data_IF_245299583361
#
_entry.id   IF_245299583361
#
_cell.length_a   1.000
_cell.length_b   1.000
_cell.length_c   1.000
_cell.angle_alpha   90.00
_cell.angle_beta   90.00
_cell.angle_gamma   90.00
#
_symmetry.space_group_name_H-M   'P 1'
#
loop_
_entity.id
_entity.type
_entity.pdbx_description
1 polymer ?
#
# COMPACT_ATOMS: atom_id res chain seq x y z
N UNK A 1 -29.73 -18.50 -40.94
CA UNK A 1 -30.12 -18.24 -39.45
C UNK A 1 -29.11 -18.00 -38.22
N UNK A 2 -28.63 -16.76 -38.21
CA UNK A 2 -27.99 -16.65 -36.75
C UNK A 2 -29.03 -15.95 -35.82
N UNK A 3 -28.73 -17.05 -35.08
CA UNK A 3 -29.53 -16.97 -33.82
C UNK A 3 -29.45 -15.48 -32.86
N UNK A 4 -30.53 -14.43 -32.89
CA UNK A 4 -30.25 -13.69 -31.76
C UNK A 4 -29.55 -13.51 -30.85
N UNK A 5 -28.82 -12.59 -30.98
CA UNK A 5 -27.89 -12.28 -29.55
C UNK A 5 -29.13 -11.55 -29.10
N UNK A 6 -29.96 -12.10 -27.97
CA UNK A 6 -31.03 -11.75 -27.28
C UNK A 6 -30.73 -11.07 -25.62
N UNK A 7 -31.48 -9.64 -25.57
CA UNK A 7 -31.63 -9.01 -24.71
C UNK A 7 -31.08 -9.34 -22.97
N UNK A 8 -30.17 -9.60 -22.58
CA UNK A 8 -29.42 -10.07 -21.49
C UNK A 8 -27.93 -8.94 -20.98
N UNK A 9 -27.73 -8.28 -22.37
CA UNK A 9 -26.31 -7.13 -22.12
C UNK A 9 -26.62 -5.62 -21.31
N UNK A 10 -28.06 -5.30 -21.29
CA UNK A 10 -28.37 -4.21 -20.74
C UNK A 10 -28.61 -4.11 -19.32
N UNK A 11 -29.55 -5.04 -18.94
CA UNK A 11 -29.54 -5.57 -17.54
C UNK A 11 -28.70 -6.19 -17.08
N UNK A 12 -27.53 -7.03 -17.35
CA UNK A 12 -26.33 -7.21 -16.86
C UNK A 12 -25.54 -6.04 -16.95
N UNK A 13 -25.23 -5.32 -17.15
CA UNK A 13 -24.66 -3.72 -17.34
C UNK A 13 -24.76 -3.24 -16.47
N UNK A 14 -26.18 -2.84 -16.13
CA UNK A 14 -26.91 -2.16 -15.05
C UNK A 14 -27.14 -2.11 -14.00
N UNK A 15 -27.16 -3.85 -13.30
CA UNK A 15 -26.57 -4.42 -12.47
C UNK A 15 -25.09 -4.26 -11.84
N UNK A 16 -24.23 -4.11 -12.76
CA UNK A 16 -22.39 -4.31 -12.61
C UNK A 16 -22.54 -2.46 -12.26
N UNK A 17 -23.48 -1.56 -12.73
CA UNK A 17 -23.01 0.03 -12.48
C UNK A 17 -23.85 -0.12 -10.88
N UNK A 18 -25.09 -0.47 -10.22
CA UNK A 18 -25.08 -0.97 -8.80
C UNK A 18 -24.33 -1.43 -7.71
N UNK A 19 -23.96 -2.64 -8.51
CA UNK A 19 -22.87 -3.28 -7.84
C UNK A 19 -21.92 -2.58 -7.39
N UNK A 20 -20.97 -1.28 -8.17
CA UNK A 20 -19.76 -0.71 -7.92
C UNK A 20 -20.81 0.63 -7.60
N UNK A 21 -22.03 0.62 -7.61
CA UNK A 21 -21.97 2.26 -6.58
C UNK A 21 -22.54 1.54 -5.47
N UNK A 22 -22.89 0.47 -5.13
CA UNK A 22 -22.67 -0.22 -3.84
C UNK A 22 -21.82 -0.65 -2.95
N UNK A 23 -20.54 -0.92 -3.69
CA UNK A 23 -19.65 -0.83 -3.57
C UNK A 23 -18.74 0.09 -3.14
N UNK A 24 -18.49 1.80 -4.02
CA UNK A 24 -18.02 2.76 -3.52
C UNK A 24 -18.58 2.96 -2.30
N UNK A 25 -20.48 3.17 -2.22
CA UNK A 25 -20.80 3.71 -0.55
C UNK A 25 -20.02 2.58 0.32
N UNK A 26 -20.24 1.42 0.23
CA UNK A 26 -19.70 0.32 1.94
C UNK A 26 -18.24 0.85 1.94
N UNK A 27 -17.06 0.95 0.51
CA UNK A 27 -16.14 1.52 1.00
C UNK A 27 -15.81 3.20 1.53
N UNK A 28 -16.68 4.13 1.07
CA UNK A 28 -16.72 5.36 2.03
C UNK A 28 -17.09 5.05 3.25
N UNK A 29 -17.99 4.16 3.48
CA UNK A 29 -18.39 4.07 4.88
C UNK A 29 -17.61 3.47 5.73
N UNK A 30 -16.48 2.70 5.33
CA UNK A 30 -15.45 1.94 6.33
C UNK A 30 -14.32 2.24 6.23
N UNK A 31 -14.04 3.27 5.37
CA UNK A 31 -12.56 4.23 5.47
C UNK A 31 -13.84 5.35 7.03
N UNK A 32 -14.76 5.80 6.85
CA UNK A 32 -15.83 6.99 7.71
C UNK A 32 -15.43 5.91 8.92
N UNK A 33 -16.09 5.20 8.95
CA UNK A 33 -15.59 4.31 10.62
C UNK A 33 -14.65 3.89 10.90
N UNK A 34 -13.27 3.13 9.77
CA UNK A 34 -12.05 3.63 10.27
C UNK A 34 -11.52 4.64 10.88
N UNK A 35 -11.56 5.96 10.31
CA UNK A 35 -11.45 7.48 11.11
C UNK A 35 -12.03 7.74 12.03
N UNK A 36 -12.98 7.36 12.80
CA UNK A 36 -13.55 7.67 13.81
C UNK A 36 -12.98 6.98 14.81
N UNK A 37 -12.58 5.30 14.20
CA UNK A 37 -11.85 4.15 15.45
C UNK A 37 -10.91 4.98 15.39
N UNK A 38 -9.99 5.04 14.58
CA UNK A 38 -8.35 5.60 14.90
C UNK A 38 -8.76 7.07 15.67
N UNK A 39 -9.48 8.25 15.21
CA UNK A 39 -9.59 9.43 16.09
C UNK A 39 -9.70 8.67 17.66
N UNK A 40 -10.83 8.41 17.76
CA UNK A 40 -10.73 7.36 19.33
C UNK A 40 -9.79 6.69 20.06
N UNK A 41 -8.69 5.78 19.19
CA UNK A 41 -7.98 5.32 19.50
C UNK A 41 -6.60 6.54 19.57
N UNK A 42 -6.74 7.40 18.64
CA UNK A 42 -5.43 8.46 19.23
C UNK A 42 -5.67 9.54 20.52
N UNK A 43 -7.66 9.68 20.66
CA UNK A 43 -7.73 10.34 22.01
C UNK A 43 -7.33 9.42 23.48
N UNK A 44 -7.32 8.28 23.28
CA UNK A 44 -6.48 7.51 24.55
C UNK A 44 -4.99 7.51 24.87
N UNK A 45 -4.50 7.02 22.95
CA UNK A 45 -3.30 6.90 23.39
C UNK A 45 -2.22 7.65 23.22
N UNK A 46 -3.31 8.66 22.55
CA UNK A 46 -2.29 9.80 21.74
C UNK A 46 -0.52 10.48 22.25
N UNK A 47 -0.76 10.43 23.84
CA UNK A 47 0.70 10.31 24.29
C UNK A 47 1.53 9.71 24.30
N UNK A 48 1.50 8.05 23.89
CA UNK A 48 2.45 6.55 24.10
C UNK A 48 2.72 6.82 22.88
N UNK A 49 1.63 6.74 22.00
CA UNK A 49 1.72 6.00 20.72
C UNK A 49 2.56 7.48 19.64
N UNK A 50 2.33 8.71 19.61
CA UNK A 50 2.69 9.95 19.01
C UNK A 50 3.96 10.37 19.41
N UNK A 51 4.80 9.35 20.38
CA UNK A 51 6.54 9.16 21.07
C UNK A 51 7.01 8.30 20.47
N UNK A 52 6.39 6.74 20.03
CA UNK A 52 6.94 5.79 19.34
C UNK A 52 6.94 6.13 17.69
N UNK A 53 6.44 7.12 17.41
CA UNK A 53 6.06 7.66 15.63
C UNK A 53 7.41 8.44 15.40
N UNK A 54 8.04 9.41 16.14
CA UNK A 54 9.15 9.85 15.98
C UNK A 54 9.63 9.66 14.55
N UNK A 55 10.19 9.05 14.07
CA UNK A 55 11.16 8.77 13.02
C UNK A 55 10.76 7.86 11.87
N UNK A 56 10.36 9.13 10.69
CA UNK A 56 9.99 8.64 9.48
C UNK A 56 10.88 7.35 9.08
N UNK A 57 11.92 6.61 9.15
CA UNK A 57 12.86 5.48 8.53
C UNK A 57 12.12 4.61 9.15
N UNK A 58 11.64 4.65 10.31
CA UNK A 58 10.81 3.51 11.24
C UNK A 58 9.42 3.22 10.59
N UNK A 59 8.93 4.39 10.32
CA UNK A 59 7.55 4.17 9.73
C UNK A 59 7.42 3.77 8.63
N UNK A 60 8.56 3.58 7.65
CA UNK A 60 8.79 2.68 6.06
C UNK A 60 8.28 0.75 6.75
N UNK A 61 9.08 0.92 7.70
CA UNK A 61 9.26 -0.50 7.82
C UNK A 61 7.90 -1.03 9.06
N UNK A 62 7.04 -0.10 9.40
CA UNK A 62 5.72 -0.02 9.77
C UNK A 62 4.83 -0.32 9.04
N UNK A 63 5.12 0.52 7.71
CA UNK A 63 4.09 -0.02 6.61
C UNK A 63 4.03 -0.82 5.97
N UNK A 64 5.66 -1.19 5.64
CA UNK A 64 5.78 -2.88 4.95
C UNK A 64 5.39 -3.94 5.90
N UNK A 65 5.44 -4.02 7.53
CA UNK A 65 5.12 -4.96 7.76
C UNK A 65 3.64 -5.30 8.14
N UNK A 66 2.95 -4.20 8.00
CA UNK A 66 1.56 -4.41 8.35
C UNK A 66 0.71 -4.77 6.57
N UNK A 67 1.74 -4.13 5.96
CA UNK A 67 1.16 -4.77 4.32
C UNK A 67 1.56 -6.08 4.05
N UNK A 68 2.53 -6.59 4.64
CA UNK A 68 3.35 -7.96 4.92
C UNK A 68 2.20 -8.69 5.60
N UNK A 69 1.93 -8.53 6.62
CA UNK A 69 0.64 -9.53 7.38
C UNK A 69 -0.76 -9.10 6.97
N UNK A 70 -1.22 -8.19 6.47
CA UNK A 70 -2.90 -7.81 5.97
C UNK A 70 -2.37 -8.26 4.19
N UNK A 71 -1.33 -8.62 3.86
CA UNK A 71 -1.51 -8.93 1.75
C UNK A 71 -2.02 -7.66 1.28
N UNK A 72 -2.44 -6.64 1.84
CA UNK A 72 -3.00 -5.65 0.81
C UNK A 72 -2.48 -4.29 1.02
N UNK A 73 -1.55 -4.02 -0.10
CA UNK A 73 -1.18 -2.19 0.02
C UNK A 73 -2.27 -1.19 0.14
N UNK A 74 -3.20 -1.45 -0.98
CA UNK A 74 -4.60 -0.80 -0.82
C UNK A 74 -5.39 -0.34 0.50
N UNK A 75 -5.24 -1.12 1.47
CA UNK A 75 -5.81 -1.27 2.55
C UNK A 75 -4.90 -0.81 3.92
N UNK A 76 -4.21 -0.98 3.76
CA UNK A 76 -2.73 -0.46 4.50
C UNK A 76 -2.68 1.30 3.90
N UNK A 77 -2.97 1.50 2.54
CA UNK A 77 -2.77 3.01 2.55
C UNK A 77 -4.14 3.86 2.76
N UNK A 78 -5.34 3.26 2.45
CA UNK A 78 -6.13 3.66 2.68
C UNK A 78 -6.58 4.10 4.36
N UNK A 79 -5.79 2.80 4.92
CA UNK A 79 -5.23 3.23 6.54
C UNK A 79 -4.61 4.16 6.78
N UNK A 80 -3.36 4.52 6.32
CA UNK A 80 -2.57 6.04 6.46
C UNK A 80 -3.60 7.07 6.14
N UNK A 81 -4.33 7.29 4.92
CA UNK A 81 -5.13 8.09 4.30
C UNK A 81 -6.07 8.77 5.65
N UNK A 82 -6.59 7.22 6.01
CA UNK A 82 -7.51 7.72 7.26
C UNK A 82 -6.69 8.46 8.06
N UNK A 83 -5.78 7.81 8.67
CA UNK A 83 -5.36 8.15 10.00
C UNK A 83 -4.51 9.65 9.71
N UNK A 84 -4.36 10.19 8.63
CA UNK A 84 -3.71 11.80 8.02
C UNK A 84 -5.18 12.31 8.39
N UNK A 85 -5.85 11.77 7.38
CA UNK A 85 -7.36 12.83 7.46
C UNK A 85 -7.83 12.79 8.96
N UNK A 86 -7.84 12.50 9.65
CA UNK A 86 -8.07 12.31 11.31
C UNK A 86 -7.08 13.18 12.18
N UNK A 87 -5.68 13.33 11.65
CA UNK A 87 -4.86 14.13 11.94
C UNK A 87 -3.72 12.98 13.44
N UNK A 88 -4.00 11.84 13.47
CA UNK A 88 -3.68 11.11 14.05
C UNK A 88 -2.28 10.64 13.73
N UNK A 89 -2.10 11.05 12.28
CA UNK A 89 -0.29 10.39 12.01
C UNK A 89 -0.15 11.37 10.48
N UNK A 90 0.87 12.05 10.76
CA UNK A 90 1.87 13.36 10.41
C UNK A 90 2.38 12.85 8.87
N UNK A 91 2.30 13.94 7.98
CA UNK A 91 2.75 13.91 6.65
C UNK A 91 4.07 13.13 6.65
N UNK A 92 4.73 13.72 7.33
CA UNK A 92 5.93 13.41 7.46
C UNK A 92 6.74 11.46 7.90
N UNK A 93 5.94 11.22 8.90
CA UNK A 93 5.29 9.87 8.76
C UNK A 93 4.59 9.14 8.05
N UNK A 94 3.83 9.69 7.67
CA UNK A 94 2.60 8.68 6.30
C UNK A 94 3.29 8.83 5.34
N UNK A 95 4.38 9.43 4.47
CA UNK A 95 4.82 9.02 3.12
C UNK A 95 5.79 8.17 2.79
N UNK A 96 6.58 7.89 3.94
CA UNK A 96 7.60 6.96 4.21
C UNK A 96 6.73 5.35 4.57
N UNK A 97 5.84 5.49 5.31
CA UNK A 97 4.73 4.20 5.46
C UNK A 97 4.26 3.86 4.54
N UNK A 98 3.74 4.72 3.35
CA UNK A 98 3.33 4.30 1.92
C UNK A 98 4.16 3.82 1.14
N UNK A 99 5.52 4.22 1.73
CA UNK A 99 6.56 3.57 0.48
C UNK A 99 6.71 2.08 1.15
N UNK A 100 6.95 1.75 2.17
CA UNK A 100 6.65 0.50 3.08
C UNK A 100 5.67 -0.48 2.83
N UNK A 101 4.62 0.12 2.25
CA UNK A 101 3.36 -0.52 1.91
C UNK A 101 3.69 -1.02 0.34
N UNK A 102 4.39 -0.38 -0.71
CA UNK A 102 4.86 -0.66 -1.65
C UNK A 102 5.42 -1.95 -1.48
N UNK A 103 6.38 -1.77 -0.84
CA UNK A 103 7.21 -3.24 -0.37
C UNK A 103 6.79 -4.39 -0.04
N UNK A 104 5.90 -4.21 0.61
CA UNK A 104 5.25 -5.17 1.36
C UNK A 104 4.17 -5.80 0.35
N UNK A 105 3.54 -5.30 -0.49
CA UNK A 105 2.68 -5.71 -1.37
C UNK A 105 3.03 -6.56 -2.41
N UNK A 106 4.68 -6.91 -2.81
CA UNK A 106 5.46 -7.36 -3.32
C UNK A 106 5.44 -9.52 -2.84
N UNK A 107 5.35 -9.11 -1.69
CA UNK A 107 4.92 -10.64 -0.66
C UNK A 107 4.81 -11.25 -1.36
N UNK A 108 3.30 -11.28 -1.55
CA UNK A 108 1.95 -12.03 -2.47
C UNK A 108 3.16 -12.79 -3.74
N UNK A 109 3.25 -12.04 -4.57
CA UNK A 109 3.86 -12.75 -5.98
C UNK A 109 5.30 -13.66 -5.25
N UNK A 110 5.99 -13.71 -4.48
CA UNK A 110 6.85 -14.35 -3.81
C UNK A 110 6.02 -15.18 -3.15
N UNK A 111 5.22 -15.45 -2.27
CA UNK A 111 4.87 -16.81 -1.80
C UNK A 111 4.26 -17.69 -3.25
N UNK A 112 3.52 -17.09 -3.88
CA UNK A 112 2.80 -17.83 -5.29
C UNK A 112 4.21 -18.04 -5.80
N UNK A 113 5.53 -17.88 -5.96
CA UNK A 113 6.76 -18.53 -6.52
C UNK A 113 6.85 -19.58 -5.73
N UNK A 114 6.66 -19.85 -4.61
CA UNK A 114 6.99 -20.90 -3.92
C UNK A 114 6.08 -22.17 -4.05
N UNK A 115 5.32 -22.61 -4.52
CA UNK A 115 3.48 -23.24 -5.39
C UNK A 115 4.89 -23.87 -6.10
N UNK A 116 5.71 -23.51 -7.16
CA UNK A 116 6.77 -24.12 -8.05
C UNK A 116 8.31 -25.00 -7.35
N UNK A 117 8.23 -25.01 -6.26
CA UNK A 117 9.72 -25.50 -5.42
C UNK A 117 9.73 -26.89 -5.76
N UNK A 118 8.62 -27.63 -6.05
CA UNK A 118 8.72 -29.22 -6.73
C UNK A 118 10.01 -29.48 -7.89
N UNK A 119 9.83 -27.90 -9.05
CA UNK A 119 10.05 -28.34 -10.12
C UNK A 119 11.37 -27.43 -10.35
N UNK A 120 12.41 -27.58 -10.24
CA UNK A 120 13.39 -26.72 -10.08
C UNK A 120 13.17 -25.61 -11.38
N UNK A 121 13.11 -26.44 -12.75
CA UNK A 121 13.04 -24.82 -13.73
C UNK A 121 12.04 -24.31 -13.69
N UNK A 122 10.90 -24.59 -13.34
CA UNK A 122 10.17 -23.20 -12.86
C UNK A 122 10.10 -22.94 -11.94
N UNK A 123 10.66 -23.75 -10.81
CA UNK A 123 10.76 -22.27 -9.36
C UNK A 123 11.90 -21.58 -10.16
N UNK A 124 13.20 -21.42 -10.60
CA UNK A 124 14.12 -20.59 -11.23
C UNK A 124 13.76 -19.53 -11.31
N UNK A 125 12.44 -19.78 -12.69
CA UNK A 125 11.68 -18.71 -13.26
C UNK A 125 10.66 -18.00 -11.99
N UNK A 126 10.09 -18.69 -11.63
CA UNK A 126 8.83 -18.33 -10.58
C UNK A 126 9.35 -17.47 -9.38
N UNK A 127 10.72 -17.47 -8.75
CA UNK A 127 10.80 -16.89 -7.64
C UNK A 127 11.88 -15.23 -8.51
N UNK A 128 12.06 -15.59 -9.58
CA UNK A 128 12.16 -14.31 -10.39
C UNK A 128 11.35 -13.58 -11.17
N UNK A 129 9.82 -14.10 -11.30
CA UNK A 129 8.82 -13.29 -11.46
C UNK A 129 7.99 -13.04 -9.79
N UNK A 130 8.30 -13.86 -9.02
CA UNK A 130 7.70 -13.30 -7.90
C UNK A 130 8.59 -12.21 -7.11
N UNK A 131 10.49 -12.14 -7.16
CA UNK A 131 11.08 -10.88 -6.81
C UNK A 131 11.25 -10.18 -7.66
N UNK A 132 10.72 -9.90 -8.71
CA UNK A 132 11.19 -8.57 -9.55
C UNK A 132 10.98 -7.34 -9.02
N UNK A 133 9.60 -7.80 -8.71
CA UNK A 133 8.52 -6.27 -7.84
C UNK A 133 8.86 -6.18 -6.60
N UNK A 134 9.46 -7.07 -6.12
CA UNK A 134 10.52 -6.74 -4.71
C UNK A 134 11.47 -5.86 -4.94
N UNK A 135 12.58 -6.30 -5.93
CA UNK A 135 13.63 -5.20 -6.39
C UNK A 135 13.31 -3.63 -6.90
N UNK A 136 11.98 -3.52 -8.08
CA UNK A 136 11.86 -2.46 -7.96
C UNK A 136 11.31 -1.70 -6.91
N UNK A 137 10.77 -2.19 -5.97
CA UNK A 137 10.09 -1.34 -4.89
C UNK A 137 11.35 -0.62 -4.08
N UNK A 138 11.98 -1.97 -4.01
CA UNK A 138 13.36 -2.05 -2.56
C UNK A 138 14.23 0.02 -3.68
N UNK A 139 14.00 -0.41 -4.80
CA UNK A 139 15.19 0.46 -5.50
C UNK A 139 14.44 1.66 -5.57
N UNK A 140 13.55 1.47 -6.20
CA UNK A 140 12.27 2.95 -6.20
C UNK A 140 12.54 3.87 -4.40
N UNK A 141 12.66 3.06 -3.55
CA UNK A 141 12.36 3.49 -2.07
C UNK A 141 13.64 3.94 -1.65
N UNK A 142 15.04 3.12 -2.04
CA UNK A 142 16.17 4.05 -1.54
C UNK A 142 16.20 5.01 -2.54
N UNK A 143 15.43 5.58 -3.38
CA UNK A 143 15.99 6.57 -4.39
C UNK A 143 15.34 7.24 -3.58
N UNK A 144 14.30 7.47 -3.31
CA UNK A 144 13.00 8.42 -3.52
C UNK A 144 13.20 8.64 -1.76
N UNK A 145 13.28 7.56 -1.06
CA UNK A 145 13.13 7.75 0.34
C UNK A 145 14.31 9.25 1.16
N UNK A 146 15.58 9.00 0.93
CA UNK A 146 16.71 10.07 0.82
C UNK A 146 15.57 11.06 0.30
N UNK A 147 15.67 11.26 -0.55
CA UNK A 147 15.22 12.42 -1.33
C UNK A 147 13.69 12.88 -1.10
N UNK A 148 13.13 12.33 -0.32
CA UNK A 148 11.79 12.40 0.64
C UNK A 148 12.37 13.50 1.51
N UNK A 149 13.01 12.48 2.21
CA UNK A 149 13.60 12.76 4.11
C UNK A 149 14.31 14.58 3.86
N UNK A 150 15.43 14.79 3.08
CA UNK A 150 15.84 15.64 2.66
C UNK A 150 15.45 17.00 2.31
N UNK A 151 14.37 16.66 1.09
CA UNK A 151 13.87 17.76 -0.13
C UNK A 151 12.51 17.94 -0.02
N UNK A 152 11.40 17.14 0.68
CA UNK A 152 10.33 16.85 0.59
C UNK A 152 9.62 16.62 -1.24
N UNK A 153 10.24 16.11 -1.93
CA UNK A 153 9.63 15.79 -3.38
C UNK A 153 8.08 15.69 -3.67
N UNK A 154 8.24 14.28 -3.23
CA UNK A 154 7.05 13.78 -2.87
C UNK A 154 5.82 14.49 -2.31
N UNK A 155 6.19 14.46 -0.94
CA UNK A 155 4.85 15.88 -0.11
C UNK A 155 5.37 17.34 -0.66
N UNK A 156 5.99 17.78 -1.19
CA UNK A 156 5.63 19.18 -2.12
C UNK A 156 4.83 19.22 -3.29
N UNK A 157 5.43 18.60 -4.00
CA UNK A 157 4.51 17.94 -5.26
C UNK A 157 2.82 17.36 -5.16
N UNK A 158 2.75 16.55 -4.36
CA UNK A 158 1.81 16.02 -3.74
C UNK A 158 0.60 17.38 -3.09
N UNK A 159 1.16 18.30 -2.22
CA UNK A 159 0.43 19.41 -2.00
C UNK A 159 0.03 20.08 -2.89
N UNK A 160 1.32 20.76 -3.80
CA UNK A 160 0.99 21.66 -4.74
C UNK A 160 -0.11 21.08 -5.95
N UNK A 161 -0.19 19.51 -6.16
CA UNK A 161 -1.31 18.70 -6.83
C UNK A 161 -2.56 18.39 -5.69
N UNK A 162 -2.67 18.95 -4.79
CA UNK A 162 -3.89 18.75 -3.86
C UNK A 162 -4.36 20.11 -3.16
N UNK A 163 -3.92 21.07 -3.79
CA UNK A 163 -4.56 22.92 -3.91
C UNK A 163 -5.32 22.90 -5.33
N UNK A 164 -4.68 22.28 -6.32
CA UNK A 164 -5.62 22.54 -7.77
C UNK A 164 -6.50 21.73 -8.13
N UNK A 165 -6.62 20.37 -7.18
CA UNK A 165 -7.94 19.16 -7.53
C UNK A 165 -9.12 19.90 -6.96
N UNK A 166 -8.47 20.04 -5.50
CA UNK A 166 -9.99 21.17 -4.55
C UNK A 166 -10.66 21.71 -5.26
N UNK A 167 -10.13 22.84 -5.50
CA UNK A 167 -11.26 24.08 -6.28
C UNK A 167 -11.90 23.68 -7.44
N UNK A 168 -11.45 22.38 -8.66
CA UNK A 168 -12.08 21.48 -9.80
C UNK A 168 -12.95 20.80 -8.78
N UNK A 169 -12.99 19.91 -7.63
CA UNK A 169 -13.98 18.84 -6.99
C UNK A 169 -15.40 19.51 -6.98
N UNK A 170 -15.74 20.54 -7.30
CA UNK A 170 -16.99 21.46 -6.43
C UNK A 170 -17.24 21.16 -5.27
N UNK A 171 -16.45 20.24 -4.64
CA UNK A 171 -16.46 20.10 -2.91
C UNK A 171 -15.57 21.42 -2.07
N UNK A 172 -16.52 22.50 -1.37
CA UNK A 172 -15.78 23.38 -0.95
C UNK A 172 -14.63 23.36 0.26
N UNK A 173 -13.83 23.89 0.43
CA UNK A 173 -12.45 23.37 1.66
C UNK A 173 -13.08 23.85 2.73
N UNK A 174 -13.88 24.53 2.80
CA UNK A 174 -15.14 24.83 4.26
C UNK A 174 -15.74 23.86 4.52
N UNK A 175 -16.47 23.55 3.35
CA UNK A 175 -17.69 22.39 3.75
C UNK A 175 -16.88 21.19 3.02
N UNK A 176 -16.02 20.53 4.04
CA UNK A 176 -15.54 18.73 4.08
C UNK A 176 -16.75 18.21 3.80
N UNK A 177 -16.78 17.73 2.23
CA UNK A 177 -18.10 17.06 2.05
C UNK A 177 -18.35 15.50 2.68
N UNK A 178 -17.29 15.13 3.41
CA UNK A 178 -17.42 14.14 4.07
C UNK A 178 -17.37 14.32 6.52
N UNK A 179 -17.24 15.45 6.18
CA UNK A 179 -17.54 15.90 7.57
C UNK A 179 -18.97 16.75 8.18
N UNK A 180 -19.30 16.83 6.52
CA UNK A 180 -20.86 17.05 6.49
C UNK A 180 -21.66 15.97 5.97
N UNK A 181 -21.51 15.13 5.05
CA UNK A 181 -22.31 14.02 4.45
C UNK A 181 -22.46 13.13 5.23
N UNK A 182 -21.10 12.54 5.32
CA UNK A 182 -21.01 11.16 6.50
C UNK A 182 -21.41 11.07 7.96
N UNK A 183 -20.64 12.94 8.14
CA UNK A 183 -20.49 12.74 9.69
C UNK A 183 -22.20 13.13 10.42
N UNK A 184 -22.58 13.47 9.73
CA UNK A 184 -24.24 13.79 9.79
C UNK A 184 -24.95 12.68 9.55
N UNK A 185 -24.68 11.44 8.95
CA UNK A 185 -25.25 10.05 8.82
C UNK A 185 -25.60 9.54 10.10
N UNK A 186 -26.54 9.37 10.44
CA UNK A 186 -26.95 8.56 11.75
C UNK A 186 -26.28 7.42 11.51
N UNK A 187 -25.80 6.67 10.39
CA UNK A 187 -25.27 5.09 10.78
C UNK A 187 -24.45 4.98 11.00
N UNK A 188 -23.06 6.08 10.62
CA UNK A 188 -21.61 5.75 11.42
C UNK A 188 -21.50 6.36 13.01
N UNK A 189 -21.99 7.38 13.58
CA UNK A 189 -22.13 7.48 14.81
C UNK A 189 -23.05 6.63 15.27
N UNK A 190 -24.38 6.50 15.07
CA UNK A 190 -25.34 5.11 15.64
C UNK A 190 -24.69 4.05 15.66
N UNK A 191 -23.16 3.39 14.72
CA UNK A 191 -22.56 2.15 14.92
C UNK A 191 -21.27 2.50 16.26
N UNK A 192 -20.83 3.25 15.70
CA UNK A 192 -19.67 3.50 17.11
C UNK A 192 -20.22 3.80 18.21
N UNK A 193 -21.37 5.03 18.51
CA UNK A 193 -22.34 4.62 19.50
C UNK A 193 -22.93 3.65 20.53
N UNK A 194 -23.23 2.51 19.52
CA UNK A 194 -23.78 1.16 19.74
C UNK A 194 -22.88 0.08 20.02
N UNK A 195 -21.59 0.11 19.66
CA UNK A 195 -20.53 -0.73 20.06
C UNK A 195 -19.29 -0.92 21.20
N UNK A 196 -19.67 1.20 20.86
CA UNK A 196 -18.61 1.48 22.45
C UNK A 196 -17.49 0.77 22.53
N UNK A 197 -16.72 -0.26 21.66
CA UNK A 197 -15.62 -1.03 21.90
C UNK A 197 -15.12 -0.67 20.54
N UNK A 198 -13.76 0.27 20.60
CA UNK A 198 -12.82 0.99 19.75
C UNK A 198 -12.78 -0.39 18.73
N UNK A 199 -11.92 -1.03 18.98
CA UNK A 199 -11.04 -2.30 18.51
C UNK A 199 -12.17 -3.31 17.55
N UNK A 200 -13.72 -3.53 18.27
CA UNK A 200 -14.34 -4.35 17.72
C UNK A 200 -15.32 -3.45 16.08
N UNK A 201 -15.15 -1.90 16.73
CA UNK A 201 -15.63 -1.08 15.27
C UNK A 201 -14.45 -1.14 14.34
N UNK A 202 -13.17 -1.17 14.48
CA UNK A 202 -12.07 -1.33 13.84
C UNK A 202 -12.01 -2.57 12.93
N UNK A 203 -12.37 -3.41 13.94
CA UNK A 203 -12.30 -4.89 12.87
C UNK A 203 -13.96 -4.77 11.96
N UNK A 204 -14.64 -4.16 12.37
CA UNK A 204 -15.56 -4.19 11.36
C UNK A 204 -15.56 -3.10 10.62
N UNK A 205 -14.67 -2.47 10.88
CA UNK A 205 -14.66 -1.36 9.44
C UNK A 205 -13.80 -2.09 8.62
N UNK A 206 -12.56 -2.96 9.04
CA UNK A 206 -11.67 -3.29 8.28
C UNK A 206 -12.05 -4.61 7.27
N UNK A 207 -13.21 -5.08 8.18
CA UNK A 207 -14.17 -6.51 7.07
C UNK A 207 -15.01 -6.04 5.91
N UNK A 208 -15.72 -4.54 6.32
CA UNK A 208 -16.33 -3.95 5.30
C UNK A 208 -15.38 -3.26 4.17
N UNK A 209 -14.75 -3.09 4.68
CA UNK A 209 -13.28 -2.50 3.41
C UNK A 209 -12.94 -3.54 3.03
N UNK A 210 -12.59 -4.68 3.34
CA UNK A 210 -12.40 -6.07 2.51
C UNK A 210 -13.69 -5.98 1.57
N UNK A 211 -14.58 -6.93 2.28
CA UNK A 211 -15.96 -7.12 1.19
C UNK A 211 -16.32 -5.90 0.10
N UNK A 212 -16.39 -4.46 0.84
CA UNK A 212 -16.67 -3.49 -0.52
C UNK A 212 -15.29 -3.76 -1.33
N UNK A 213 -14.10 -3.64 -1.27
CA UNK A 213 -13.32 -3.87 -2.18
C UNK A 213 -13.54 -4.93 -3.12
N UNK A 214 -14.22 -6.53 -2.36
CA UNK A 214 -14.24 -7.53 -3.28
C UNK A 214 -15.59 -7.45 -3.95
N UNK A 215 -16.42 -6.85 -3.91
CA UNK A 215 -18.08 -6.40 -4.24
C UNK A 215 -17.22 -5.44 -5.61
N UNK A 216 -16.67 -4.41 -5.85
CA UNK A 216 -16.05 -3.63 -6.37
C UNK A 216 -15.03 -4.52 -7.55
N UNK A 217 -14.33 -5.25 -6.98
CA UNK A 217 -12.96 -6.23 -7.85
C UNK A 217 -14.11 -6.90 -8.76
N UNK A 218 -15.03 -7.68 -8.55
CA UNK A 218 -16.07 -8.51 -8.92
C UNK A 218 -16.87 -7.84 -10.27
N UNK A 219 -17.39 -6.99 -9.92
CA UNK A 219 -18.11 -5.89 -10.66
C UNK A 219 -17.41 -5.31 -11.59
N UNK A 220 -16.35 -4.48 -11.63
CA UNK A 220 -15.52 -4.25 -12.51
C UNK A 220 -14.59 -5.80 -13.07
N UNK A 221 -14.10 -6.63 -12.43
CA UNK A 221 -13.76 -8.08 -13.50
C UNK A 221 -14.86 -8.56 -14.32
N UNK A 222 -15.16 -8.99 -14.34
CA UNK A 222 -16.98 -9.51 -14.92
C UNK A 222 -17.18 -8.53 -16.19
N UNK A 223 -16.95 -6.97 -16.24
CA UNK A 223 -16.94 -6.09 -17.27
C UNK A 223 -15.68 -6.59 -17.98
N UNK A 224 -14.64 -6.83 -18.00
CA UNK A 224 -13.02 -6.69 -18.20
C UNK A 224 -12.71 -8.04 -19.25
N UNK A 225 -13.23 -8.95 -17.98
CA UNK A 225 -12.70 -10.79 -18.48
C UNK A 225 -13.22 -11.45 -19.43
N UNK A 226 -14.67 -11.11 -19.19
CA UNK A 226 -15.71 -12.18 -20.15
C UNK A 226 -15.53 -12.80 -21.47
N UNK A 227 -14.84 -11.19 -22.41
CA UNK A 227 -14.57 -11.10 -23.45
C UNK A 227 -13.04 -11.73 -23.91
N UNK A 228 -11.83 -12.37 -23.31
CA UNK A 228 -10.98 -12.00 -24.19
C UNK A 228 -10.14 -13.78 -23.62
N UNK A 229 -10.56 -15.11 -23.43
CA UNK A 229 -10.03 -16.06 -22.68
C UNK A 229 -9.46 -16.79 -23.89
N UNK A 230 -9.45 -16.62 -25.68
CA UNK A 230 -8.44 -16.99 -26.24
C UNK A 230 -6.51 -16.45 -26.51
N UNK A 231 -7.06 -14.98 -26.92
CA UNK A 231 -5.90 -14.14 -27.14
C UNK A 231 -5.52 -13.64 -25.58
N UNK A 232 -5.79 -13.42 -24.64
CA UNK A 232 -5.49 -12.53 -23.84
C UNK A 232 -3.89 -12.17 -23.36
N UNK A 233 -2.77 -13.37 -23.82
CA UNK A 233 -1.70 -13.43 -23.47
C UNK A 233 -1.31 -12.35 -24.81
N UNK A 234 -1.35 -12.50 -25.70
CA UNK A 234 -1.21 -11.84 -26.97
C UNK A 234 -1.30 -10.41 -27.34
N UNK A 235 -2.74 -10.28 -26.16
CA UNK A 235 -3.18 -8.83 -26.29
C UNK A 235 -2.28 -7.81 -25.27
N UNK A 236 -2.66 -8.75 -24.09
CA UNK A 236 -1.76 -8.14 -23.00
C UNK A 236 -0.30 -7.79 -23.09
N UNK A 237 0.46 -8.65 -23.59
CA UNK A 237 1.79 -9.11 -23.79
C UNK A 237 2.35 -8.15 -25.08
N UNK A 238 1.53 -7.77 -25.58
CA UNK A 238 2.30 -7.69 -27.39
C UNK A 238 3.09 -6.89 -27.96
N UNK A 239 3.23 -4.99 -27.17
CA UNK A 239 4.37 -4.27 -26.45
C UNK A 239 4.09 -3.84 -24.87
N UNK A 240 5.37 -3.35 -24.51
CA UNK A 240 5.95 -3.09 -23.04
C UNK A 240 4.87 -2.28 -22.89
N UNK A 241 4.27 -1.23 -23.88
CA UNK A 241 3.44 0.04 -23.39
C UNK A 241 1.98 -0.55 -23.22
N UNK A 242 1.69 -1.53 -23.83
CA UNK A 242 0.26 -2.45 -23.62
C UNK A 242 0.11 -3.30 -22.56
N UNK A 243 1.50 -3.68 -22.26
CA UNK A 243 1.67 -4.56 -21.14
C UNK A 243 1.37 -3.61 -19.57
N UNK A 244 2.09 -2.65 -19.88
CA UNK A 244 1.96 -1.76 -18.77
C UNK A 244 0.51 -1.36 -18.63
N UNK A 245 -0.07 -0.55 -19.75
CA UNK A 245 -1.44 0.11 -19.39
C UNK A 245 -2.61 -0.93 -19.11
N UNK A 246 -2.36 -2.13 -19.48
CA UNK A 246 -3.02 -3.53 -18.74
C UNK A 246 -3.73 -3.65 -17.23
N UNK A 247 -1.76 -3.77 -17.10
CA UNK A 247 -1.58 -3.91 -15.50
C UNK A 247 -2.01 -3.06 -14.84
N UNK A 248 -2.06 -1.74 -15.41
CA UNK A 248 -2.85 -0.40 -14.40
C UNK A 248 -4.18 -0.73 -14.65
N UNK A 249 -4.80 -1.14 -15.35
CA UNK A 249 -6.36 -1.01 -15.52
C UNK A 249 -6.72 -1.57 -15.23
N UNK A 250 -6.03 -3.18 -15.59
CA UNK A 250 -6.94 -4.49 -14.85
C UNK A 250 -6.95 -3.94 -13.25
N UNK A 251 -5.58 -3.70 -12.67
CA UNK A 251 -5.16 -3.24 -11.12
C UNK A 251 -6.07 -2.60 -10.74
N UNK A 252 -6.24 -1.30 -11.38
CA UNK A 252 -7.26 0.08 -10.87
C UNK A 252 -8.97 -0.77 -11.04
N UNK A 253 -9.20 -1.43 -11.95
CA UNK A 253 -10.05 -2.31 -11.89
C UNK A 253 -10.45 -3.26 -10.47
N UNK A 254 -9.74 -4.38 -10.50
CA UNK A 254 -9.55 -5.18 -9.55
C UNK A 254 -9.49 -4.65 -7.88
N UNK A 255 -8.47 -3.31 -8.11
CA UNK A 255 -8.33 -2.80 -6.64
C UNK A 255 -7.30 -3.47 -5.83
N UNK A 256 -6.28 -4.92 -6.38
CA UNK A 256 -5.76 -5.43 -6.09
C UNK A 256 -4.53 -5.71 -7.12
N UNK A 257 -3.35 -5.44 -6.35
CA UNK A 257 -2.32 -5.60 -6.89
C UNK A 257 -1.76 -6.93 -6.12
N UNK A 258 -2.37 -7.76 -5.23
CA UNK A 258 -2.26 -9.04 -4.77
C UNK A 258 -2.99 -10.04 -5.82
N UNK A 259 -3.67 -9.41 -6.03
CA UNK A 259 -4.35 -10.65 -7.71
C UNK A 259 -3.81 -10.53 -8.72
N UNK A 260 -3.63 -8.91 -8.90
CA UNK A 260 -2.84 -9.06 -10.38
C UNK A 260 -1.77 -9.22 -10.91
N UNK A 261 -0.96 -8.63 -10.06
CA UNK A 261 0.85 -9.19 -10.38
C UNK A 261 1.58 -10.72 -9.98
N UNK A 262 0.84 -11.23 -8.75
CA UNK A 262 0.84 -12.97 -9.02
C UNK A 262 0.29 -13.90 -10.13
N UNK A 263 -0.31 -13.44 -10.71
CA UNK A 263 -0.82 -13.97 -12.32
C UNK A 263 0.24 -14.07 -12.98
N UNK A 264 1.09 -12.79 -13.58
CA UNK A 264 2.43 -12.86 -13.88
C UNK A 264 3.43 -14.55 -13.67
N UNK A 265 2.90 -15.24 -11.95
CA UNK A 265 4.31 -15.44 -11.94
C UNK A 265 3.62 -16.92 -12.58
N UNK A 266 2.99 -17.78 -12.45
CA UNK A 266 2.41 -19.13 -13.57
C UNK A 266 2.96 -18.99 -15.03
N UNK A 267 2.92 -17.66 -15.52
CA UNK A 267 2.99 -17.96 -17.09
C UNK A 267 4.61 -17.52 -17.41
N UNK A 268 5.29 -16.81 -16.66
CA UNK A 268 6.41 -17.16 -16.27
C UNK A 268 7.60 -18.03 -16.28
N UNK A 269 6.43 -18.41 -15.06
CA UNK A 269 7.10 -20.18 -14.51
C UNK A 269 7.21 -21.63 -15.76
N UNK A 270 6.11 -21.33 -16.32
CA UNK A 270 5.53 -22.43 -17.48
C UNK A 270 6.54 -21.72 -18.55
N UNK A 271 6.84 -20.33 -18.88
CA UNK A 271 7.95 -20.00 -19.66
C UNK A 271 6.88 -19.59 -20.77
N UNK A 272 5.45 -19.53 -20.96
CA UNK A 272 4.68 -18.72 -21.69
C UNK A 272 4.99 -17.57 -22.10
N UNK A 273 5.37 -16.74 -21.03
CA UNK A 273 5.85 -15.24 -21.42
C UNK A 273 7.33 -14.76 -20.42
N UNK A 274 7.93 -14.08 -20.87
CA UNK A 274 9.37 -14.46 -20.81
C UNK A 274 9.26 -12.64 -19.37
N UNK A 275 10.11 -12.82 -18.10
CA UNK A 275 10.28 -11.97 -17.36
C UNK A 275 10.52 -10.56 -17.68
N UNK A 276 11.34 -10.33 -18.68
CA UNK A 276 11.28 -9.33 -19.52
C UNK A 276 9.92 -8.32 -20.02
N UNK A 277 9.01 -9.29 -20.79
CA UNK A 277 7.98 -8.88 -21.13
C UNK A 277 6.96 -8.57 -19.40
N UNK A 278 6.83 -9.35 -19.08
CA UNK A 278 6.30 -9.32 -17.96
C UNK A 278 6.13 -7.88 -17.04
N UNK A 279 7.44 -7.43 -16.85
CA UNK A 279 7.80 -6.54 -16.08
C UNK A 279 7.22 -5.15 -16.16
N UNK A 280 6.86 -4.74 -17.80
CA UNK A 280 5.52 -3.62 -17.71
C UNK A 280 4.65 -3.48 -17.21
N UNK A 281 4.13 -4.98 -17.04
CA UNK A 281 2.52 -5.29 -16.67
C UNK A 281 2.36 -5.02 -15.34
N UNK A 282 3.54 -5.70 -14.62
CA UNK A 282 4.03 -5.68 -12.72
C UNK A 282 3.91 -4.03 -13.13
N UNK A 283 4.91 -3.42 -13.53
CA UNK A 283 4.90 -1.60 -13.01
C UNK A 283 3.78 -1.17 -12.87
N UNK A 284 2.63 -1.53 -14.32
CA UNK A 284 1.13 -1.45 -14.52
C UNK A 284 0.39 -1.60 -13.20
N UNK A 285 1.04 -2.62 -12.93
CA UNK A 285 -0.26 -3.08 -11.84
C UNK A 285 0.12 -2.30 -9.92
N UNK A 286 1.27 -2.14 -10.07
CA UNK A 286 1.77 -1.01 -9.27
C UNK A 286 1.13 0.05 -9.02
N UNK A 287 0.98 0.72 -10.73
CA UNK A 287 0.37 2.33 -9.97
C UNK A 287 -0.92 2.24 -10.24
N UNK A 288 -1.89 0.97 -11.14
CA UNK A 288 -3.17 1.03 -10.78
C UNK A 288 -3.13 0.27 -9.47
N UNK A 289 -2.94 0.08 -8.15
CA UNK A 289 -3.13 0.13 -6.69
C UNK A 289 -3.70 1.52 -6.29
N UNK A 290 -2.75 2.80 -7.11
CA UNK A 290 -2.66 4.10 -6.87
C UNK A 290 -4.53 4.88 -6.47
N UNK A 291 -5.23 4.07 -7.24
CA UNK A 291 -6.55 4.47 -7.78
C UNK A 291 -7.41 4.22 -6.60
N UNK A 292 -7.49 2.65 -5.67
CA UNK A 292 -8.28 2.85 -4.36
C UNK A 292 -7.99 4.19 -3.40
N UNK A 293 -6.32 4.58 -3.02
CA UNK A 293 -6.02 5.66 -2.06
C UNK A 293 -6.59 6.36 -2.98
N UNK A 294 -6.97 6.91 -3.97
CA UNK A 294 -7.10 8.17 -4.36
C UNK A 294 -8.60 8.30 -4.08
N UNK A 295 -9.70 7.56 -5.03
CA UNK A 295 -10.33 7.35 -4.74
C UNK A 295 -11.06 7.65 -3.31
N UNK A 296 -10.49 7.04 -1.95
CA UNK A 296 -10.75 7.32 -0.71
C UNK A 296 -10.17 8.73 -0.40
N UNK A 297 -9.62 9.17 -0.74
CA UNK A 297 -8.95 10.27 -0.69
C UNK A 297 -10.12 11.44 -1.02
N UNK A 298 -10.61 11.53 -2.24
CA UNK A 298 -11.71 12.58 -2.84
C UNK A 298 -12.71 13.17 -2.43
N UNK A 299 -12.58 12.30 -0.86
CA UNK A 299 -14.19 12.47 -0.27
C UNK A 299 -13.28 13.53 0.93
N UNK A 300 -11.86 13.90 1.55
CA UNK A 300 -11.62 13.63 2.45
C UNK A 300 -11.31 15.38 2.50
N UNK A 301 -10.31 15.31 3.75
CA UNK A 301 -9.33 16.52 3.63
C UNK A 301 -8.04 16.88 2.81
N UNK A 302 -7.65 18.09 2.27
CA UNK A 302 -6.51 18.48 1.56
C UNK A 302 -5.53 17.56 1.83
N UNK A 303 -4.97 17.08 3.26
CA UNK A 303 -4.06 16.48 3.73
C UNK A 303 -4.19 14.76 3.43
N UNK A 304 -5.78 14.35 3.37
CA UNK A 304 -6.05 12.99 2.76
C UNK A 304 -5.02 12.90 1.16
N UNK A 305 -5.99 14.20 0.13
CA UNK A 305 -5.60 14.13 -1.21
C UNK A 305 -4.03 14.20 -1.52
N UNK A 306 -3.56 14.75 -0.36
CA UNK A 306 -2.22 15.38 -0.79
C UNK A 306 -1.79 13.60 -0.43
N UNK A 307 -1.76 12.80 0.58
CA UNK A 307 -0.89 11.52 0.48
C UNK A 307 -1.53 10.38 0.03
N UNK A 308 -2.67 10.57 -0.57
CA UNK A 308 -3.19 9.52 -1.73
C UNK A 308 -2.21 9.81 -3.21
N UNK A 309 -2.08 11.00 -2.82
CA UNK A 309 -1.28 11.75 -4.44
C UNK A 309 0.66 11.38 -4.08
N UNK A 310 0.36 11.37 -2.85
CA UNK A 310 2.01 10.34 -2.63
C UNK A 310 2.28 9.80 -2.96
N UNK A 311 1.20 8.68 -2.99
CA UNK A 311 0.95 6.95 -3.27
C UNK A 311 1.19 7.42 -5.13
N UNK A 312 0.41 8.23 -5.64
CA UNK A 312 0.34 7.85 -6.97
C UNK A 312 1.68 8.74 -7.51
N UNK A 313 2.17 8.96 -7.13
CA UNK A 313 4.11 9.94 -7.19
C UNK A 313 4.73 8.95 -6.89
N UNK A 314 4.53 8.56 -5.99
CA UNK A 314 6.07 7.44 -5.80
C UNK A 314 5.64 6.39 -6.68
N UNK A 315 4.50 5.89 -6.99
CA UNK A 315 4.68 4.67 -8.24
C UNK A 315 4.80 5.33 -9.57
N UNK A 316 4.72 6.55 -10.00
CA UNK A 316 4.85 7.20 -11.18
C UNK A 316 6.38 7.40 -11.33
N UNK A 317 6.95 8.40 -10.01
CA UNK A 317 8.66 8.83 -10.26
C UNK A 317 9.07 7.49 -10.72
N UNK A 318 8.63 5.93 -9.79
CA UNK A 318 9.56 4.78 -10.28
C UNK A 318 9.62 4.06 -11.40
N UNK A 319 8.09 4.28 -12.08
CA UNK A 319 7.70 3.75 -13.70
C UNK A 319 8.89 5.00 -14.79
N UNK A 320 8.69 5.89 -14.34
CA UNK A 320 9.65 7.14 -14.97
C UNK A 320 11.07 6.97 -14.84
N UNK A 321 11.73 6.37 -13.95
CA UNK A 321 12.95 6.18 -13.58
C UNK A 321 13.16 4.75 -14.33
N UNK A 322 12.38 3.73 -14.00
CA UNK A 322 13.03 2.34 -14.56
C UNK A 322 12.61 2.14 -16.03
N UNK A 323 11.45 2.95 -16.28
CA UNK A 323 10.37 2.27 -17.64
C UNK A 323 11.10 2.60 -18.86
N UNK A 324 11.31 3.86 -19.33
CA UNK A 324 11.95 4.12 -20.26
C UNK A 324 13.02 3.94 -20.43
N UNK A 325 14.05 4.26 -19.37
CA UNK A 325 15.94 3.86 -19.71
C UNK A 325 15.81 2.40 -19.39
N UNK A 326 16.15 2.13 -20.95
CA UNK A 326 16.61 0.31 -20.96
C UNK A 326 17.42 0.03 -19.92
N UNK A 327 18.55 0.16 -19.87
CA UNK A 327 19.80 -0.03 -19.43
C UNK A 327 19.22 0.08 -17.52
N UNK A 328 18.81 0.92 -17.28
CA UNK A 328 18.07 1.20 -15.61
C UNK A 328 17.00 0.19 -15.72
N UNK A 329 15.81 -0.04 -16.51
CA UNK A 329 14.89 -1.57 -16.53
C UNK A 329 15.50 -2.77 -16.52
N UNK A 330 16.98 -2.64 -16.95
CA UNK A 330 17.61 -4.39 -16.85
C UNK A 330 17.65 -4.90 -15.16
N UNK A 331 18.09 -4.06 -14.66
CA UNK A 331 18.69 -4.22 -13.15
C UNK A 331 17.96 -4.67 -12.46
N UNK A 332 16.60 -4.48 -12.23
CA UNK A 332 15.67 -5.34 -11.14
C UNK A 332 15.51 -6.40 -11.67
N UNK A 333 15.49 -7.05 -13.36
CA UNK A 333 15.20 -8.34 -13.65
C UNK A 333 16.79 -8.96 -13.62
N UNK A 334 17.61 -8.37 -13.75
CA UNK A 334 18.97 -8.89 -13.51
C UNK A 334 19.31 -10.03 -11.53
N UNK A 335 18.66 -8.57 -11.02
CA UNK A 335 18.80 -8.67 -9.49
C UNK A 335 17.42 -10.53 -9.57
N UNK A 336 16.29 -10.05 -10.04
CA UNK A 336 15.49 -11.08 -9.41
C UNK A 336 15.79 -12.59 -10.35
N UNK A 337 16.60 -12.28 -11.68
CA UNK A 337 16.84 -13.73 -12.23
C UNK A 337 18.32 -14.31 -11.72
N UNK A 338 19.19 -13.08 -10.69
CA UNK A 338 20.77 -14.04 -10.17
C UNK A 338 19.57 -14.63 -8.62
N UNK A 339 18.47 -13.84 -7.95
CA UNK A 339 17.97 -14.80 -6.94
C UNK A 339 17.20 -16.07 -7.43
N UNK A 340 16.27 -16.02 -8.30
CA UNK A 340 16.06 -17.33 -8.78
C UNK A 340 16.70 -18.50 -9.12
N UNK A 341 18.23 -17.63 -9.75
CA UNK A 341 19.22 -18.82 -9.58
C UNK A 341 19.61 -19.46 -8.51
N UNK A 342 19.71 -18.76 -7.61
CA UNK A 342 20.49 -18.91 -6.11
C UNK A 342 19.30 -19.78 -5.76
N UNK A 343 18.02 -19.29 -5.22
CA UNK A 343 17.18 -19.87 -4.64
C UNK A 343 16.83 -21.70 -5.32
N UNK A 344 17.16 -21.68 -6.59
CA UNK A 344 16.82 -22.86 -7.20
C UNK A 344 18.06 -24.04 -7.05
N UNK A 345 19.23 -23.42 -6.34
CA UNK A 345 20.55 -24.44 -6.08
C UNK A 345 19.76 -24.49 -4.15
N UNK A 346 19.56 -23.68 -3.34
CA UNK A 346 20.00 -23.41 -2.26
C UNK A 346 18.03 -23.33 -1.79
N UNK A 347 17.20 -24.19 -1.63
CA UNK A 347 16.23 -23.61 -1.48
C UNK A 347 15.54 -22.95 -0.33
N UNK A 348 16.51 -23.04 0.55
CA UNK A 348 16.12 -22.04 2.04
C UNK A 348 16.35 -20.72 1.73
N UNK A 349 17.29 -20.28 0.83
CA UNK A 349 17.69 -18.94 0.69
C UNK A 349 16.58 -18.22 0.08
N UNK A 350 15.29 -18.53 -0.15
CA UNK A 350 14.02 -17.98 -1.09
C UNK A 350 13.20 -17.71 0.26
N UNK A 351 13.24 -19.16 1.43
CA UNK A 351 12.78 -18.80 2.24
C UNK A 351 13.13 -17.61 3.87
N UNK A 352 14.77 -18.21 3.63
CA UNK A 352 15.00 -16.80 4.49
C UNK A 352 14.88 -15.77 3.75
N UNK A 353 14.75 -15.46 2.60
CA UNK A 353 15.03 -13.66 2.16
C UNK A 353 13.50 -13.30 2.27
N UNK A 354 12.12 -13.93 2.48
CA UNK A 354 11.47 -13.51 2.47
C UNK A 354 10.83 -13.32 3.99
N UNK A 355 11.59 -14.35 5.08
CA UNK A 355 10.76 -14.24 6.39
C UNK A 355 12.05 -13.19 6.77
N UNK A 356 13.13 -12.68 6.79
CA UNK A 356 14.10 -11.94 6.55
C UNK A 356 13.66 -10.36 6.32
N UNK A 357 13.05 -10.03 4.62
CA UNK A 357 12.87 -9.08 4.52
C UNK A 357 11.20 -8.71 4.70
N UNK A 358 10.22 -9.30 5.11
CA UNK A 358 9.13 -8.92 5.34
C UNK A 358 8.81 -9.11 6.62
N UNK A 359 9.35 -9.72 7.47
CA UNK A 359 9.24 -9.90 9.10
C UNK A 359 10.47 -9.71 9.61
N UNK A 360 11.38 -10.19 9.80
CA UNK A 360 12.21 -10.22 11.03
C UNK A 360 13.16 -8.99 11.02
N UNK A 361 13.13 -8.75 9.35
CA UNK A 361 14.18 -7.04 9.64
C UNK A 361 12.93 -5.67 9.83
N UNK A 362 12.28 -5.72 9.81
CA UNK A 362 10.90 -4.77 9.80
C UNK A 362 10.35 -5.18 11.57
N UNK A 363 10.14 -6.39 11.57
CA UNK A 363 10.24 -6.77 13.18
C UNK A 363 11.34 -5.71 14.21
N UNK A 364 12.49 -6.27 13.96
CA UNK A 364 14.02 -6.01 14.93
C UNK A 364 13.94 -4.51 14.69
N UNK A 365 13.73 -3.86 13.36
CA UNK A 365 13.94 -2.43 13.62
C UNK A 365 12.73 -1.57 14.08
N UNK A 366 11.49 -2.36 14.08
CA UNK A 366 10.59 -1.46 14.60
C UNK A 366 10.77 -1.48 16.50
N UNK A 367 10.91 -3.00 16.62
CA UNK A 367 11.22 -3.23 18.44
C UNK A 367 12.44 -2.29 18.93
N UNK A 368 13.30 -2.38 17.98
CA UNK A 368 14.85 -1.11 18.62
C UNK A 368 14.55 -0.02 18.76
N UNK A 369 13.94 0.47 17.85
CA UNK A 369 13.45 1.91 17.52
C UNK A 369 12.82 2.20 18.85
N UNK A 370 11.78 1.15 19.39
CA UNK A 370 11.03 1.87 20.70
C UNK A 370 11.78 1.94 22.27
N UNK A 371 12.57 0.35 22.21
CA UNK A 371 13.32 1.09 23.35
C UNK A 371 14.60 1.90 23.65
N UNK A 372 14.69 2.73 21.93
CA UNK A 372 15.71 3.62 22.20
C UNK A 372 15.05 5.02 22.59
N UNK A 373 13.84 4.88 22.91
CA UNK A 373 12.86 6.07 23.49
C UNK A 373 12.87 5.80 24.96
N UNK A 374 12.62 4.79 25.21
CA UNK A 374 12.75 4.64 26.90
C UNK A 374 13.71 4.54 27.85
N UNK A 375 15.01 4.96 27.11
CA UNK A 375 16.17 5.18 27.91
C UNK A 375 16.34 6.88 28.20
N UNK A 376 16.25 7.29 29.40
CA UNK A 376 16.58 8.50 29.91
C UNK A 376 17.42 9.25 29.23
N UNK A 377 17.33 10.59 28.91
CA UNK A 377 18.68 11.27 28.11
C UNK A 377 19.60 11.29 29.60
N UNK A 378 20.90 11.56 29.04
CA UNK A 378 22.11 11.48 30.31
C UNK A 378 22.32 12.69 31.56
N UNK A 379 21.32 13.93 30.91
CA UNK A 379 21.29 15.40 32.06
C UNK A 379 20.13 14.84 33.20
N UNK A 380 19.37 13.40 32.85
CA UNK A 380 18.66 13.25 34.62
C UNK A 380 19.22 12.22 35.25
N UNK A 381 20.50 11.70 35.11
CA UNK A 381 21.15 10.91 36.12
C UNK A 381 22.02 11.25 36.78
N UNK A 382 22.21 13.01 36.40
CA UNK A 382 23.13 13.46 37.26
C UNK A 382 22.43 14.23 38.29
N UNK A 383 21.35 14.99 37.97
CA UNK A 383 20.20 15.29 39.20
C UNK A 383 19.86 14.37 40.40
N UNK A 384 19.68 13.14 40.39
CA UNK A 384 19.56 11.95 40.96
C UNK A 384 21.02 12.09 42.48
N UNK A 385 22.11 11.75 42.10
CA UNK A 385 23.35 12.22 42.95
C UNK A 385 22.59 13.38 44.14
N UNK A 386 22.57 13.66 44.99
CA UNK A 386 22.23 14.26 45.95
C UNK A 386 23.97 15.39 46.38
N UNK A 387 23.50 16.38 46.88
CA UNK A 387 24.91 17.20 46.64
C UNK A 387 25.68 16.49 47.83
N UNK A 388 27.14 16.35 47.29
CA UNK A 388 28.09 16.04 48.16
C UNK A 388 27.93 16.67 49.48
N UNK A 389 28.41 15.87 50.50
CA UNK A 389 28.28 16.52 52.08
C UNK A 389 28.78 16.86 52.48
N UNK A 390 28.63 18.07 52.47
CA UNK A 390 29.73 19.93 53.20
C UNK A 390 31.07 19.19 54.10
N UNK A 391 32.44 19.50 53.74
CA UNK A 391 33.07 19.14 54.42
C UNK A 391 32.67 20.16 55.56
N UNK A 392 33.41 19.60 56.84
CA UNK A 392 33.11 19.82 58.40
C UNK A 392 34.19 21.02 57.92
N UNK A 393 33.52 22.09 58.89
CA UNK A 393 34.40 23.08 59.02
C UNK A 393 35.60 22.53 60.54
N UNK A 394 36.40 22.55 59.81
CA UNK A 394 37.74 21.96 61.16
C UNK A 394 38.44 23.78 61.18
N UNK A 395 37.90 24.84 62.17
CA UNK A 395 38.94 25.45 62.54
C UNK A 395 38.25 25.99 63.96
N UNK A 396 38.80 25.65 65.38
CA UNK A 396 39.57 26.25 66.41
C UNK A 396 38.37 26.56 67.27
#
# INVERSE_FOLDING_TARGET
MHPLKTQKEPIALAQKVVMIVLGITFFLFAISLMGHAFKLLAAGTARQILEVTANPFISLFIGLLITAIIQSSSSTTSMVVAAVAAGSLSMQNAVPMIMGANIGTTLTSTLVSLGFIAKKKEFKKAIAAGTVHDFFNIMVTLILLPLELYFGVLSSVARSIGELIVPFSGFDSSDSFTYGFWHDLAPVQWVVDTVKHTWIVLIVAFVLLFASIKVLANAIYGLFIGSFRSDFEKILFATPLKAFGWGTLITATVQSSSVTTPLVVPLVATGKISLRKSFPYILGANLGTTFTALLAALFHSNAAISIAMVHVLFNLFGVLLFFPFGAIRKIPIRLARRMGRITSRHRLIGFLYILITFFLLPFALIYFAERQQDTPPPTQQESSLGPAPAAGDISK
#
